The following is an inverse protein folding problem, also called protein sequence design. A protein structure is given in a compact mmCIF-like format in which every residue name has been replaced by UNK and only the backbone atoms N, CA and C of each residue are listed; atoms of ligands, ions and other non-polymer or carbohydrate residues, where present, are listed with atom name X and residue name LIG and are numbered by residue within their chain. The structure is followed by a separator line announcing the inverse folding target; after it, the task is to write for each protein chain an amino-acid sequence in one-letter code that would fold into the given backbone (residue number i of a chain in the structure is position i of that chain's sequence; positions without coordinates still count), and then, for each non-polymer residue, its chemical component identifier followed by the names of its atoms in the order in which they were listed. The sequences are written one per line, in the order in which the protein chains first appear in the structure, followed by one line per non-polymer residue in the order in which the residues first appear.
data_IF_776407995405
#
_entry.id   IF_776407995405
#
_cell.length_a   1.000
_cell.length_b   1.000
_cell.length_c   1.000
_cell.angle_alpha   90.00
_cell.angle_beta   90.00
_cell.angle_gamma   90.00
#
_symmetry.space_group_name_H-M   'P 1'
#
loop_
_entity.id
_entity.type
_entity.pdbx_description
1 polymer ?
#
# COMPACT_ATOMS: atom_id res chain seq x y z
N UNK A 1 -13.55 -3.81 -9.54
CA UNK A 1 -13.14 -3.18 -8.10
C UNK A 1 -11.46 -3.66 -7.84
N UNK A 2 -10.69 -2.77 -7.41
CA UNK A 2 -9.46 -2.83 -6.90
C UNK A 2 -8.91 -3.05 -5.97
N UNK A 3 -8.23 -4.07 -5.10
CA UNK A 3 -8.03 -4.62 -3.71
C UNK A 3 -6.72 -4.50 -3.89
N UNK A 4 -6.03 -4.02 -2.51
CA UNK A 4 -4.58 -3.90 -2.62
C UNK A 4 -4.07 -4.65 -1.05
N UNK A 5 -2.76 -4.87 -1.33
CA UNK A 5 -2.68 -5.92 -0.74
C UNK A 5 -0.73 -5.70 -0.66
N UNK A 6 -0.34 -5.65 0.73
CA UNK A 6 1.07 -5.45 1.08
C UNK A 6 1.53 -6.65 1.76
N UNK A 7 2.78 -7.13 1.19
CA UNK A 7 3.20 -8.55 1.80
C UNK A 7 2.25 -9.42 1.92
N UNK A 8 1.58 -9.88 1.46
CA UNK A 8 -0.21 -10.48 0.95
C UNK A 8 -1.13 -10.43 1.80
N UNK A 9 -0.58 -9.71 3.01
CA UNK A 9 -1.75 -9.35 3.72
C UNK A 9 -2.77 -8.13 3.03
N UNK A 10 -4.21 -7.85 3.23
CA UNK A 10 -5.09 -7.48 2.77
C UNK A 10 -4.37 -5.42 3.40
N UNK A 11 -4.46 -4.31 2.37
CA UNK A 11 -4.52 -3.57 2.89
C UNK A 11 -5.58 -2.65 3.83
N UNK A 12 -5.47 -3.29 5.39
CA UNK A 12 -6.19 -2.71 5.70
C UNK A 12 -6.67 -0.62 5.74
N UNK A 13 -8.08 -0.64 5.95
CA UNK A 13 -8.42 0.82 5.43
C UNK A 13 -8.11 1.99 6.51
N UNK A 14 -7.60 1.44 7.76
CA UNK A 14 -7.43 2.04 9.07
C UNK A 14 -6.69 3.66 8.81
N UNK A 15 -7.55 4.76 8.96
CA UNK A 15 -7.42 5.90 8.55
C UNK A 15 -6.41 6.62 9.63
N UNK A 16 -5.73 5.90 11.20
CA UNK A 16 -5.34 6.51 12.04
C UNK A 16 -4.08 6.68 12.17
N UNK A 17 -3.27 6.03 11.50
CA UNK A 17 -1.45 5.54 12.23
C UNK A 17 -0.59 5.49 10.91
N UNK A 18 -0.97 5.31 9.76
CA UNK A 18 -0.14 4.98 8.86
C UNK A 18 0.13 5.67 7.36
N UNK A 19 -0.44 6.91 7.66
CA UNK A 19 -0.24 8.13 6.33
C UNK A 19 -0.20 7.54 5.03
N UNK A 20 -0.95 6.38 4.81
CA UNK A 20 -1.78 5.49 3.93
C UNK A 20 -3.14 5.72 3.35
N UNK A 21 -3.08 6.47 2.12
CA UNK A 21 -4.16 6.80 1.96
C UNK A 21 -4.78 6.33 0.11
N UNK A 22 -6.18 5.38 0.40
CA UNK A 22 -6.35 5.34 -0.96
C UNK A 22 -7.12 6.22 -1.53
N UNK A 23 -7.20 6.55 -2.70
CA UNK A 23 -8.07 7.31 -3.63
C UNK A 23 -8.55 6.75 -4.88
N UNK A 24 -10.14 7.22 -5.40
CA UNK A 24 -10.27 6.96 -6.76
C UNK A 24 -10.89 5.55 -6.86
N UNK A 25 -11.67 5.21 -5.48
CA UNK A 25 -12.23 3.86 -5.48
C UNK A 25 -11.09 2.73 -5.42
N UNK A 26 -10.17 2.70 -5.08
CA UNK A 26 -9.27 2.04 -5.19
C UNK A 26 -8.02 1.85 -6.46
N UNK A 27 -8.36 2.77 -7.27
CA UNK A 27 -7.39 2.98 -8.40
C UNK A 27 -5.49 3.44 -7.59
N UNK A 28 -5.49 4.32 -6.65
CA UNK A 28 -4.70 5.08 -6.16
C UNK A 28 -4.43 4.75 -4.79
N UNK A 29 -3.15 4.01 -4.27
CA UNK A 29 -2.39 4.66 -3.10
C UNK A 29 -1.80 5.82 -3.05
N UNK A 30 -1.95 6.85 -1.98
CA UNK A 30 -0.95 7.70 -1.55
C UNK A 30 -0.44 7.64 -0.58
N UNK A 31 0.95 7.87 -0.28
CA UNK A 31 1.53 8.18 1.13
C UNK A 31 1.93 9.63 1.63
N UNK A 32 1.00 10.08 2.65
CA UNK A 32 1.33 11.31 2.81
C UNK A 32 2.40 11.25 3.79
N UNK A 33 2.91 10.72 4.45
CA UNK A 33 4.19 9.98 5.47
C UNK A 33 4.34 8.28 5.26
N UNK A 34 5.96 8.24 5.20
CA UNK A 34 6.52 6.90 5.63
C UNK A 34 7.10 6.57 6.67
N UNK A 35 7.33 5.35 7.21
CA UNK A 35 7.85 4.65 8.23
C UNK A 35 8.62 3.49 7.54
N UNK A 36 9.72 3.30 8.03
CA UNK A 36 10.19 1.96 7.88
C UNK A 36 8.99 0.82 7.35
N UNK A 37 8.52 0.51 8.18
CA UNK A 37 7.53 -0.51 8.28
C UNK A 37 6.61 -0.34 7.50
N UNK A 38 6.31 0.88 6.38
CA UNK A 38 5.88 0.74 5.31
C UNK A 38 6.06 0.34 3.97
N UNK A 39 8.17 -0.24 4.08
CA UNK A 39 8.12 -1.23 2.96
C UNK A 39 7.74 -2.51 2.74
N UNK A 40 6.91 -2.65 1.53
CA UNK A 40 6.63 -4.02 1.28
C UNK A 40 6.93 -4.28 -0.23
N UNK A 41 5.98 -5.49 -0.43
CA UNK A 41 5.50 -5.54 -2.22
C UNK A 41 3.87 -5.33 -1.30
N UNK A 42 4.15 -4.63 -2.68
CA UNK A 42 2.43 -3.53 -2.86
C UNK A 42 1.96 -4.27 -4.16
N UNK A 43 0.60 -5.37 -4.06
CA UNK A 43 0.25 -5.73 -5.32
C UNK A 43 -1.36 -5.13 -4.82
N UNK A 44 -1.41 -4.47 -6.35
CA UNK A 44 -3.09 -4.33 -6.89
C UNK A 44 -4.17 -5.50 -7.68
N UNK A 45 -4.48 -5.42 -7.44
CA UNK A 45 -5.57 -7.12 -7.74
C UNK A 45 -6.47 -6.00 -8.52
N UNK A 46 -7.22 -6.04 -9.94
CA UNK A 46 -8.24 -5.51 -10.53
C UNK A 46 -9.12 -6.42 -10.91
N UNK A 47 -10.31 -6.48 -10.76
CA UNK A 47 -11.00 -8.04 -11.02
C UNK A 47 -12.62 -7.14 -11.52
N UNK A 48 -13.22 -7.74 -12.62
CA UNK A 48 -14.25 -7.29 -13.27
C UNK A 48 -15.17 -8.85 -14.39
N UNK A 49 -15.74 -8.50 -14.84
CA UNK A 49 -16.50 -10.08 -15.31
C UNK A 49 -15.80 -10.44 -16.26
N UNK A 50 -14.61 -9.82 -16.75
CA UNK A 50 -13.66 -10.34 -18.09
C UNK A 50 -13.05 -10.90 -17.62
N UNK A 51 -12.40 -11.05 -16.00
CA UNK A 51 -11.37 -11.44 -15.25
C UNK A 51 -10.86 -10.65 -14.20
N UNK A 52 -9.30 -11.06 -14.30
CA UNK A 52 -8.52 -10.61 -13.10
C UNK A 52 -7.43 -10.05 -13.76
N UNK A 53 -6.95 -8.57 -13.17
CA UNK A 53 -4.91 -8.00 -13.46
C UNK A 53 -4.63 -8.14 -12.20
N UNK A 54 -3.54 -8.10 -12.47
CA UNK A 54 -2.41 -8.31 -10.96
C UNK A 54 -1.17 -7.22 -11.33
N UNK A 55 -0.93 -6.43 -10.54
CA UNK A 55 0.20 -5.86 -11.02
C UNK A 55 1.02 -5.93 -9.78
N UNK A 56 2.42 -5.80 -9.47
CA UNK A 56 3.26 -5.73 -8.14
C UNK A 56 4.55 -4.79 -8.42
N UNK A 57 4.71 -3.76 -7.27
CA UNK A 57 5.30 -3.24 -7.08
C UNK A 57 6.42 -2.90 -5.94
N UNK A 58 7.38 -3.51 -5.47
CA UNK A 58 8.39 -3.25 -4.21
C UNK A 58 8.47 -1.71 -3.94
N UNK A 59 8.43 -1.11 -2.52
CA UNK A 59 8.14 -0.17 -2.30
C UNK A 59 9.74 -0.25 -1.14
N UNK A 60 11.05 0.28 -1.27
CA UNK A 60 11.71 0.45 0.03
C UNK A 60 11.96 1.54 0.47
N UNK A 61 11.73 2.16 1.92
CA UNK A 61 11.30 3.14 2.61
C UNK A 61 13.04 3.30 2.90
N UNK A 62 13.74 4.33 2.38
CA UNK A 62 14.96 4.53 3.34
C UNK A 62 15.10 5.54 4.24
N UNK A 63 15.13 5.16 5.42
CA UNK A 63 15.66 6.28 6.03
C UNK A 63 16.56 6.63 7.14
N UNK A 64 17.26 6.99 8.06
CA UNK A 64 17.69 7.23 9.43
C UNK A 64 17.31 6.47 10.62
N UNK A 65 17.34 5.34 10.94
CA UNK A 65 16.66 4.80 12.17
C UNK A 65 17.37 5.93 13.66
N UNK A 66 17.50 7.05 12.89
CA UNK A 66 18.76 7.51 14.57
C UNK A 66 18.53 8.61 15.60
N UNK A 67 17.37 8.87 15.57
CA UNK A 67 16.33 9.47 16.12
C UNK A 67 15.21 9.06 17.26
N UNK A 68 15.38 8.19 17.90
CA UNK A 68 14.76 7.97 19.23
C UNK A 68 15.76 8.36 20.30
N UNK A 69 16.04 9.54 20.51
CA UNK A 69 15.97 9.76 21.70
C UNK A 69 15.16 9.66 22.69
#
# INVERSE_FOLDING_TARGET
MIEWYRNDQPLEFDHHDSGVRIYDKGQRIVFTRLLAKDSGLYVCRGINRGGEVTRAVLLKVIGNMDHIS
#
